data_IF_087078352792
#
_entry.id   IF_087078352792
#
_cell.length_a   1.000
_cell.length_b   1.000
_cell.length_c   1.000
_cell.angle_alpha   90.00
_cell.angle_beta   90.00
_cell.angle_gamma   90.00
#
_symmetry.space_group_name_H-M   'P 1'
#
loop_
_entity.id
_entity.type
_entity.pdbx_description
1 polymer ?
#
# COMPACT_ATOMS: atom_id res chain seq x y z
N UNK A 1 -5.67 -15.31 5.16
CA UNK A 1 -4.08 -14.65 4.92
C UNK A 1 -4.60 -13.70 5.54
N UNK A 2 -2.94 -13.68 6.93
CA UNK A 2 -2.76 -12.90 7.83
C UNK A 2 -1.46 -11.94 7.04
N UNK A 3 -2.02 -10.56 7.82
CA UNK A 3 -1.42 -9.44 7.28
C UNK A 3 -0.97 -8.91 8.59
N UNK A 4 0.44 -8.19 8.56
CA UNK A 4 1.36 -7.54 9.82
C UNK A 4 1.18 -5.96 9.15
N UNK A 5 1.11 -5.48 8.48
CA UNK A 5 0.68 -3.68 8.20
C UNK A 5 -0.24 -3.87 7.19
N UNK A 6 -1.03 -2.64 7.62
CA UNK A 6 -2.41 -2.19 6.63
C UNK A 6 -2.05 -0.74 6.26
N UNK A 7 -1.79 -0.65 5.03
CA UNK A 7 -1.52 1.27 4.48
C UNK A 7 -2.95 1.38 3.89
N UNK A 8 -3.47 2.38 4.32
CA UNK A 8 -4.82 2.99 3.62
C UNK A 8 -4.67 4.05 2.42
N UNK A 9 -5.13 4.01 1.88
CA UNK A 9 -4.76 4.60 0.27
C UNK A 9 -3.16 3.87 -0.53
N UNK A 10 -3.84 3.93 -1.80
CA UNK A 10 -2.82 3.53 -2.79
C UNK A 10 -2.12 4.67 -3.59
N UNK A 11 -1.87 6.06 -3.18
CA UNK A 11 -1.27 6.90 -3.46
C UNK A 11 0.06 7.01 -3.54
N UNK A 12 1.22 8.03 -3.74
CA UNK A 12 2.55 7.58 -4.22
C UNK A 12 3.03 7.35 -2.70
N UNK A 13 2.79 8.29 -1.73
CA UNK A 13 3.19 7.48 -0.18
C UNK A 13 2.96 6.34 0.76
N UNK A 14 1.74 5.82 0.24
CA UNK A 14 1.10 4.57 0.43
C UNK A 14 1.81 3.67 -0.29
N UNK A 15 1.73 3.46 -1.40
CA UNK A 15 2.58 2.76 -2.11
C UNK A 15 4.07 2.68 -1.59
N UNK A 16 4.81 3.72 -1.92
CA UNK A 16 6.18 4.11 -1.12
C UNK A 16 6.44 3.28 0.32
N UNK A 17 5.26 3.20 1.19
CA UNK A 17 5.42 2.61 2.60
C UNK A 17 5.63 1.37 2.76
N UNK A 18 4.23 1.07 1.66
CA UNK A 18 4.42 -0.57 1.44
C UNK A 18 5.48 -1.44 0.74
N UNK A 19 5.73 -0.70 -0.41
CA UNK A 19 6.64 -1.08 -1.14
C UNK A 19 8.49 -1.68 -0.07
N UNK A 20 8.36 -0.45 1.17
CA UNK A 20 9.27 -0.32 1.80
C UNK A 20 9.19 -1.01 2.47
N UNK A 21 8.48 -1.39 3.74
CA UNK A 21 8.35 -2.46 4.21
C UNK A 21 7.83 -4.03 4.02
N UNK A 22 7.58 -4.37 2.37
CA UNK A 22 7.53 -5.51 1.50
C UNK A 22 9.23 -5.90 1.60
N UNK A 23 10.17 -4.64 1.70
CA UNK A 23 11.47 -5.24 1.28
C UNK A 23 11.87 -5.59 2.26
N UNK A 24 11.67 -5.71 3.39
CA UNK A 24 11.70 -5.91 4.74
C UNK A 24 10.93 -7.56 5.07
N UNK A 25 10.09 -7.72 4.24
CA UNK A 25 9.93 -8.75 4.44
C UNK A 25 8.34 -9.11 5.04
N UNK A 26 7.95 -7.76 5.25
CA UNK A 26 6.10 -7.27 6.45
C UNK A 26 5.70 -7.52 5.21
N UNK A 27 4.56 -8.45 5.32
CA UNK A 27 3.48 -8.85 5.08
C UNK A 27 2.35 -7.90 5.34
N UNK A 28 1.91 -6.84 3.73
CA UNK A 28 1.55 -5.75 3.55
C UNK A 28 0.46 -5.64 2.84
N UNK A 29 -1.03 -5.18 3.52
CA UNK A 29 -1.73 -5.09 2.39
C UNK A 29 -1.98 -3.60 2.13
N UNK A 30 -2.88 -2.93 0.98
CA UNK A 30 -2.91 -1.71 0.67
C UNK A 30 -4.76 -1.78 0.23
N UNK A 31 -5.16 -0.60 1.32
CA UNK A 31 -6.45 -0.80 0.88
C UNK A 31 -6.58 0.82 0.34
N UNK A 32 -7.43 1.09 -0.60
CA UNK A 32 -8.01 1.93 -1.03
C UNK A 32 -9.74 1.89 -1.61
N UNK A 33 -10.20 3.13 -1.58
CA UNK A 33 -11.70 3.41 -1.90
C UNK A 33 -11.68 3.15 -3.96
N UNK A 34 -10.72 3.70 -4.08
CA UNK A 34 -10.24 3.69 -6.02
C UNK A 34 -10.24 2.27 -6.39
N UNK A 35 -10.78 1.88 -7.66
CA UNK A 35 -10.30 0.78 -8.42
C UNK A 35 -8.86 0.73 -8.51
N UNK A 36 -8.28 2.42 -8.98
CA UNK A 36 -7.06 1.79 -9.67
C UNK A 36 -5.64 2.39 -8.64
N UNK A 37 -4.60 2.66 -8.46
CA UNK A 37 -4.04 2.75 -8.10
C UNK A 37 -3.46 3.81 -8.17
N UNK A 38 -2.73 4.67 -6.94
CA UNK A 38 -1.35 6.13 -7.20
C UNK A 38 -2.45 7.57 -7.25
N UNK A 39 -3.42 7.48 -6.39
CA UNK A 39 -4.06 8.64 -6.41
C UNK A 39 -4.07 9.49 -6.94
N UNK A 40 -3.92 10.90 -6.64
CA UNK A 40 -4.11 12.16 -7.65
C UNK A 40 -3.20 12.10 -8.75
N UNK A 41 -2.81 10.97 -9.17
CA UNK A 41 -1.85 10.92 -10.36
C UNK A 41 -2.43 10.94 -11.42
N UNK A 42 -3.54 10.67 -11.54
CA UNK A 42 -4.68 10.19 -12.63
C UNK A 42 -5.85 11.16 -12.57
#
# INVERSE_FOLDING_TARGET
MKFELAVIGSGPAGLSAAIEASKYGVKTVIIDENAKAGGQLF
#
